data_IF_479393574137
#
_entry.id   IF_479393574137
#
_cell.length_a   1.000
_cell.length_b   1.000
_cell.length_c   1.000
_cell.angle_alpha   90.00
_cell.angle_beta   90.00
_cell.angle_gamma   90.00
#
_symmetry.space_group_name_H-M   'P 1'
#
loop_
_entity.id
_entity.type
_entity.pdbx_description
1 polymer ?
#
# COMPACT_ATOMS: atom_id res chain seq x y z
N UNK A 1 -18.37 -20.38 -8.22
CA UNK A 1 -19.20 -19.97 -6.68
C UNK A 1 -18.49 -20.66 -5.67
N UNK A 2 -18.14 -19.30 -4.59
CA UNK A 2 -17.61 -19.28 -3.76
C UNK A 2 -18.94 -20.10 -2.60
N UNK A 3 -19.23 -21.10 -1.87
CA UNK A 3 -19.80 -21.99 -1.18
C UNK A 3 -20.61 -20.59 0.14
N UNK A 4 -21.92 -20.19 0.02
CA UNK A 4 -22.40 -19.56 1.15
C UNK A 4 -21.85 -20.10 2.36
N UNK A 5 -21.09 -19.37 3.41
CA UNK A 5 -20.75 -20.04 5.31
C UNK A 5 -22.62 -20.09 5.58
N UNK A 6 -22.41 -20.56 6.89
CA UNK A 6 -23.73 -20.52 7.50
C UNK A 6 -24.30 -19.02 7.87
N UNK A 7 -25.22 -18.57 7.58
CA UNK A 7 -25.93 -17.24 8.00
C UNK A 7 -25.65 -15.82 6.56
N UNK A 8 -24.93 -16.52 6.16
CA UNK A 8 -24.90 -15.42 4.90
C UNK A 8 -26.19 -15.41 4.12
N UNK A 9 -26.26 -14.43 3.62
CA UNK A 9 -27.73 -13.89 3.06
C UNK A 9 -27.05 -13.25 1.56
N UNK A 10 -27.46 -13.55 0.45
CA UNK A 10 -27.27 -12.87 -0.86
C UNK A 10 -28.30 -11.88 -0.63
N UNK A 11 -27.58 -10.80 -0.85
CA UNK A 11 -28.01 -9.53 -1.07
C UNK A 11 -27.95 -8.65 -2.44
N UNK A 12 -27.59 -9.76 -3.58
CA UNK A 12 -27.34 -9.03 -4.27
C UNK A 12 -26.42 -10.62 -5.74
N UNK A 13 -26.64 -10.14 -6.93
CA UNK A 13 -26.08 -11.20 -7.81
C UNK A 13 -24.01 -10.86 -7.66
N UNK A 14 -24.04 -9.94 -6.68
CA UNK A 14 -22.38 -9.93 -6.83
C UNK A 14 -21.87 -9.45 -4.92
N UNK A 15 -23.02 -9.88 -4.27
CA UNK A 15 -22.53 -9.43 -2.63
C UNK A 15 -23.93 -10.35 -1.74
N UNK A 16 -22.84 -10.72 -0.40
CA UNK A 16 -23.40 -11.49 0.19
C UNK A 16 -22.75 -10.72 1.94
N UNK A 17 -23.73 -10.94 2.71
CA UNK A 17 -23.81 -10.11 3.95
C UNK A 17 -24.24 -11.26 4.98
N UNK A 18 -23.46 -10.78 6.26
CA UNK A 18 -24.10 -11.21 7.74
C UNK A 18 -23.43 -10.40 8.72
N UNK A 19 -24.47 -10.40 9.73
CA UNK A 19 -24.07 -10.10 11.31
C UNK A 19 -23.84 -11.00 11.73
N UNK A 20 -22.18 -10.88 11.94
CA UNK A 20 -21.65 -11.75 12.44
C UNK A 20 -21.07 -11.29 14.44
N UNK A 21 -21.35 -12.34 14.95
CA UNK A 21 -21.24 -11.63 16.75
C UNK A 21 -22.09 -10.65 17.36
N UNK A 22 -23.26 -10.56 16.50
CA UNK A 22 -24.37 -9.49 17.02
C UNK A 22 -23.84 -8.15 16.56
N UNK A 23 -22.38 -7.33 16.36
CA UNK A 23 -21.93 -6.54 16.40
C UNK A 23 -21.24 -5.91 14.94
N UNK A 24 -20.69 -7.63 14.59
CA UNK A 24 -20.08 -7.11 13.10
C UNK A 24 -20.70 -7.24 11.70
N UNK A 25 -20.63 -6.31 10.97
CA UNK A 25 -21.47 -6.46 9.70
C UNK A 25 -20.13 -7.15 8.75
N UNK A 26 -20.35 -8.25 8.45
CA UNK A 26 -19.64 -9.19 7.34
C UNK A 26 -20.81 -8.83 5.59
N UNK A 27 -19.42 -8.39 5.02
CA UNK A 27 -20.03 -8.29 3.59
C UNK A 27 -18.64 -8.97 2.70
N UNK A 28 -19.54 -9.66 1.68
CA UNK A 28 -18.50 -10.12 0.25
C UNK A 28 -18.82 -9.59 -0.81
N UNK A 29 -17.51 -9.16 -1.31
CA UNK A 29 -17.85 -8.67 -2.60
C UNK A 29 -17.06 -9.29 -3.80
N UNK A 30 -17.85 -10.26 -4.50
CA UNK A 30 -17.20 -11.22 -5.21
C UNK A 30 -16.35 -10.80 -6.84
N UNK A 31 -16.96 -8.99 -6.96
CA UNK A 31 -17.08 -8.76 -8.63
C UNK A 31 -17.90 -7.72 -8.40
N UNK A 32 -17.44 -6.54 -9.28
CA UNK A 32 -17.64 -4.97 -9.18
C UNK A 32 -18.62 -4.79 -10.68
N UNK A 33 -19.95 -4.90 -10.31
CA UNK A 33 -20.61 -4.67 -11.36
C UNK A 33 -22.59 -4.06 -11.10
N UNK A 34 -23.04 -4.39 -12.22
CA UNK A 34 -24.06 -3.38 -12.15
C UNK A 34 -25.29 -4.32 -11.01
N UNK A 35 -25.52 -3.43 -9.83
CA UNK A 35 -26.36 -3.81 -9.11
C UNK A 35 -24.91 -4.23 -7.04
N UNK A 36 -23.75 -3.90 -7.43
CA UNK A 36 -22.96 -4.32 -6.75
C UNK A 36 -23.33 -2.75 -5.51
N UNK A 37 -23.58 -1.74 -6.27
CA UNK A 37 -23.98 -0.88 -5.25
C UNK A 37 -25.30 -0.86 -4.30
N UNK A 38 -26.09 -1.19 -4.95
CA UNK A 38 -27.54 -1.36 -4.22
C UNK A 38 -27.57 -2.99 -3.38
N UNK A 39 -26.49 -3.74 -3.99
CA UNK A 39 -26.53 -4.99 -2.82
C UNK A 39 -25.66 -4.73 -1.59
N UNK A 40 -24.46 -3.86 -1.69
CA UNK A 40 -24.10 -3.31 -0.86
C UNK A 40 -24.56 -1.87 0.28
N UNK A 41 -25.66 -1.55 -0.38
CA UNK A 41 -26.64 -0.57 0.32
C UNK A 41 -27.54 -1.17 0.99
N UNK A 42 -27.90 -2.47 0.54
CA UNK A 42 -28.85 -3.21 1.50
C UNK A 42 -28.20 -3.78 2.19
N UNK A 43 -27.49 -4.53 2.38
CA UNK A 43 -26.21 -5.08 3.27
C UNK A 43 -26.04 -4.17 4.31
N UNK A 44 -25.89 -2.68 4.11
CA UNK A 44 -25.58 -1.96 5.51
C UNK A 44 -27.06 -1.46 5.73
N UNK A 45 -27.48 -1.14 5.07
CA UNK A 45 -29.06 -0.87 5.91
C UNK A 45 -29.62 -1.50 6.21
N UNK A 46 -29.27 -2.99 6.41
CA UNK A 46 -30.02 -4.14 7.02
C UNK A 46 -29.67 -4.04 8.38
N UNK A 47 -28.47 -3.95 8.36
CA UNK A 47 -27.49 -4.49 9.58
C UNK A 47 -26.81 -3.32 10.55
N UNK A 48 -27.21 -2.07 9.89
CA UNK A 48 -26.22 -1.08 10.27
C UNK A 48 -26.81 -0.59 12.26
N UNK A 49 -28.19 -0.22 12.03
CA UNK A 49 -28.68 -0.45 13.52
C UNK A 49 -27.91 -1.47 14.35
N UNK A 50 -27.28 -2.48 14.37
CA UNK A 50 -26.45 -3.42 15.30
C UNK A 50 -25.15 -3.60 15.31
N UNK A 51 -24.91 -3.35 13.86
CA UNK A 51 -22.94 -3.61 13.30
C UNK A 51 -22.54 -2.30 13.91
N UNK A 52 -21.36 -2.29 14.25
CA UNK A 52 -20.35 -0.98 14.75
C UNK A 52 -18.86 -1.06 14.02
N UNK A 53 -18.83 -1.61 13.38
CA UNK A 53 -17.89 -1.55 12.18
C UNK A 53 -18.29 -2.99 11.16
N UNK A 54 -17.78 -3.20 10.12
CA UNK A 54 -17.68 -3.71 8.51
C UNK A 54 -15.94 -4.54 8.47
N UNK A 55 -16.59 -5.53 8.24
CA UNK A 55 -15.59 -6.35 7.29
C UNK A 55 -16.10 -6.23 6.10
N UNK A 56 -14.82 -5.86 5.09
CA UNK A 56 -15.59 -6.00 3.52
C UNK A 56 -14.31 -6.67 3.14
N UNK A 57 -14.61 -7.75 2.71
CA UNK A 57 -14.17 -8.98 2.13
C UNK A 57 -13.79 -8.62 0.22
N UNK A 58 -12.73 -8.31 0.12
CA UNK A 58 -12.38 -8.31 -1.46
C UNK A 58 -11.20 -9.13 -1.93
N UNK A 59 -10.97 -10.43 -1.13
CA UNK A 59 -10.32 -11.67 -1.74
C UNK A 59 -10.86 -12.05 -2.56
N UNK A 60 -9.34 -12.81 -3.64
CA UNK A 60 -10.28 -13.30 -4.99
C UNK A 60 -11.01 -12.24 -5.71
N UNK A 61 -11.18 -10.89 -5.33
CA UNK A 61 -11.97 -9.96 -6.23
C UNK A 61 -11.04 -9.67 -7.15
N UNK A 62 -11.03 -9.84 -8.66
CA UNK A 62 -10.25 -9.22 -9.85
C UNK A 62 -10.61 -7.72 -10.44
N UNK A 63 -11.64 -7.34 -9.62
CA UNK A 63 -12.51 -5.90 -9.94
C UNK A 63 -13.14 -5.92 -10.91
N UNK A 64 -13.49 -5.01 -12.28
CA UNK A 64 -14.54 -5.23 -12.08
C UNK A 64 -15.07 -3.90 -13.22
N UNK A 65 -16.50 -3.66 -13.55
CA UNK A 65 -16.86 -2.37 -13.19
C UNK A 65 -16.43 -0.92 -12.77
N UNK A 66 -15.52 -0.03 -13.38
CA UNK A 66 -15.08 1.09 -12.71
C UNK A 66 -16.67 2.08 -11.80
N UNK A 67 -17.91 2.24 -12.81
CA UNK A 67 -18.83 3.15 -12.22
C UNK A 67 -19.54 2.38 -11.36
N UNK A 68 -19.85 0.97 -11.32
CA UNK A 68 -19.83 -0.19 -9.85
C UNK A 68 -19.36 0.17 -9.30
N UNK A 69 -17.98 -0.25 -9.17
CA UNK A 69 -17.03 0.21 -7.89
C UNK A 69 -16.77 1.54 -7.14
N UNK A 70 -17.18 2.66 -7.83
CA UNK A 70 -17.02 3.94 -7.40
C UNK A 70 -18.57 4.17 -6.47
N UNK A 71 -20.06 4.05 -7.51
CA UNK A 71 -20.55 3.40 -6.78
C UNK A 71 -20.77 3.10 -5.25
N UNK A 72 -20.13 2.06 -5.23
CA UNK A 72 -20.16 0.92 -3.87
C UNK A 72 -19.49 1.81 -3.14
N UNK A 73 -18.16 2.60 -3.73
CA UNK A 73 -17.49 3.05 -2.25
C UNK A 73 -18.41 3.90 -2.23
N UNK A 74 -18.85 4.70 -2.60
CA UNK A 74 -19.70 5.66 -1.61
C UNK A 74 -20.35 5.38 -0.69
N UNK A 75 -20.78 4.30 -0.42
CA UNK A 75 -21.42 3.38 0.67
C UNK A 75 -20.94 3.81 1.93
N UNK A 76 -19.47 3.60 1.93
CA UNK A 76 -18.87 3.85 3.37
C UNK A 76 -18.24 5.42 3.20
N UNK A 77 -17.35 5.86 2.26
CA UNK A 77 -17.10 6.63 1.91
C UNK A 77 -17.76 8.38 1.46
N UNK A 78 -19.00 8.46 0.95
CA UNK A 78 -19.37 9.13 0.73
C UNK A 78 -19.38 10.03 -0.77
N UNK A 79 -19.88 10.98 -1.38
CA UNK A 79 -20.05 11.96 -2.35
C UNK A 79 -18.28 12.31 -1.95
N UNK A 80 -18.06 12.71 -3.68
CA UNK A 80 -16.64 13.53 -3.97
C UNK A 80 -16.11 12.45 -5.08
N UNK A 81 -14.79 13.13 -5.33
CA UNK A 81 -13.76 12.44 -5.97
C UNK A 81 -13.22 11.17 -5.28
N UNK A 82 -13.78 9.94 -6.38
CA UNK A 82 -13.20 8.82 -5.61
C UNK A 82 -11.83 7.99 -6.42
N UNK A 83 -11.88 8.53 -7.58
CA UNK A 83 -11.19 7.72 -8.93
C UNK A 83 -10.84 8.64 -9.43
N UNK A 84 -9.39 8.95 -9.87
CA UNK A 84 -9.05 9.57 -10.84
C UNK A 84 -8.07 8.39 -12.24
N UNK A 85 -8.28 8.84 -13.36
CA UNK A 85 -7.87 8.74 -14.82
C UNK A 85 -7.11 9.44 -15.14
N UNK A 86 -5.70 8.83 -15.48
CA UNK A 86 -5.05 9.58 -16.17
C UNK A 86 -4.68 9.15 -17.86
N UNK A 87 -5.35 9.42 -18.78
CA UNK A 87 -5.23 8.69 -19.99
C UNK A 87 -3.55 9.73 -20.91
N UNK A 88 -3.79 9.62 -21.60
CA UNK A 88 -2.71 9.79 -23.23
C UNK A 88 -2.57 11.56 -22.47
N UNK A 89 -1.27 11.83 -22.64
CA UNK A 89 -1.41 12.61 -22.72
C UNK A 89 -1.33 14.42 -21.56
N UNK A 90 -1.25 13.03 -20.46
CA UNK A 90 -1.48 13.34 -18.82
C UNK A 90 -2.91 14.24 -18.95
N UNK A 91 -4.12 13.55 -19.09
CA UNK A 91 -5.38 14.43 -18.99
C UNK A 91 -5.48 13.47 -18.10
N UNK A 92 -6.19 13.96 -16.87
CA UNK A 92 -6.90 13.67 -15.58
C UNK A 92 -8.37 13.84 -15.80
N UNK A 93 -8.70 12.75 -15.39
CA UNK A 93 -9.99 13.00 -15.16
C UNK A 93 -10.92 12.23 -13.70
N UNK A 94 -11.86 12.47 -13.59
CA UNK A 94 -12.51 11.85 -11.89
C UNK A 94 -13.64 11.25 -11.72
N UNK A 95 -13.75 10.03 -11.62
CA UNK A 95 -14.49 9.51 -11.24
C UNK A 95 -15.40 9.33 -9.89
N UNK A 96 -16.20 10.63 -9.80
CA UNK A 96 -17.31 10.96 -8.46
C UNK A 96 -18.51 10.21 -8.31
N UNK A 97 -18.92 10.34 -7.13
CA UNK A 97 -20.33 9.69 -6.48
C UNK A 97 -20.97 10.65 -5.76
N UNK A 98 -21.92 11.19 -6.53
CA UNK A 98 -23.18 12.34 -5.38
C UNK A 98 -23.61 11.39 -4.67
N UNK A 99 -23.49 10.11 -4.50
CA UNK A 99 -24.30 9.42 -3.14
C UNK A 99 -23.75 9.59 -1.88
N UNK A 100 -24.74 9.72 -0.96
CA UNK A 100 -24.69 10.18 0.69
C UNK A 100 -23.59 8.73 1.19
N UNK A 101 -23.07 8.81 2.57
CA UNK A 101 -22.68 7.83 3.04
C UNK A 101 -23.57 6.78 3.88
N UNK A 102 -23.89 5.62 3.72
CA UNK A 102 -24.70 4.80 4.57
C UNK A 102 -24.07 4.63 5.48
N UNK A 103 -22.75 4.47 6.18
CA UNK A 103 -22.39 3.99 7.37
C UNK A 103 -21.18 4.87 7.98
N UNK A 104 -21.29 5.42 8.44
CA UNK A 104 -19.99 6.17 9.24
C UNK A 104 -19.06 5.31 10.10
N UNK A 105 -19.22 4.39 10.48
CA UNK A 105 -18.46 3.26 10.97
C UNK A 105 -17.21 2.80 10.47
N UNK A 106 -16.49 1.92 11.26
CA UNK A 106 -14.77 2.32 10.47
C UNK A 106 -15.41 0.27 9.70
N UNK A 107 -14.14 0.57 8.83
CA UNK A 107 -14.14 -0.63 7.59
C UNK A 107 -12.65 -1.50 7.71
N UNK A 108 -12.74 -2.80 7.89
CA UNK A 108 -11.38 -3.45 7.60
C UNK A 108 -11.79 -4.22 6.54
N UNK A 109 -10.97 -3.79 5.57
CA UNK A 109 -11.34 -4.40 4.04
C UNK A 109 -10.02 -6.00 3.87
N UNK A 110 -10.28 -6.78 3.72
CA UNK A 110 -9.45 -8.02 3.69
C UNK A 110 -9.26 -8.18 1.77
N UNK A 111 -7.74 -8.31 1.90
CA UNK A 111 -7.69 -8.29 0.27
C UNK A 111 -6.41 -9.82 0.30
N UNK A 112 -6.16 -10.17 -1.10
CA UNK A 112 -5.20 -11.30 -1.51
C UNK A 112 -4.47 -11.17 -2.39
N UNK A 113 -4.08 -11.67 -2.83
CA UNK A 113 -2.97 -11.38 -3.72
C UNK A 113 -3.33 -11.45 -5.54
N UNK A 114 -4.87 -11.99 -5.56
CA UNK A 114 -5.76 -11.95 -6.28
C UNK A 114 -6.76 -10.72 -6.73
N UNK A 115 -6.78 -9.61 -5.58
CA UNK A 115 -7.86 -8.63 -5.26
C UNK A 115 -7.21 -7.57 -6.26
N UNK A 116 -7.41 -7.44 -7.49
CA UNK A 116 -6.84 -6.47 -8.44
C UNK A 116 -7.71 -5.29 -9.11
N UNK A 117 -7.50 -4.53 -10.04
CA UNK A 117 -8.11 -3.35 -10.59
C UNK A 117 -9.04 -2.48 -9.31
N UNK A 118 -10.46 -2.61 -9.54
CA UNK A 118 -11.32 -1.59 -9.58
C UNK A 118 -11.36 -2.07 -7.51
N UNK A 119 -10.95 -3.37 -7.24
CA UNK A 119 -10.91 -3.80 -5.72
C UNK A 119 -10.11 -3.66 -5.17
N UNK A 120 -9.01 -3.06 -5.86
CA UNK A 120 -7.60 -2.24 -5.40
C UNK A 120 -8.01 -0.89 -5.20
N UNK A 121 -8.72 -0.24 -5.48
CA UNK A 121 -9.07 1.40 -5.64
C UNK A 121 -9.82 1.41 -4.66
N UNK A 122 -10.95 0.31 -4.17
CA UNK A 122 -11.54 0.23 -3.27
C UNK A 122 -10.80 -0.20 -1.64
N UNK A 123 -10.37 -1.21 -1.92
CA UNK A 123 -9.18 -0.75 -0.98
C UNK A 123 -8.50 0.23 -0.26
N UNK A 124 -7.69 0.76 -1.86
CA UNK A 124 -6.67 1.93 -1.18
C UNK A 124 -7.86 3.09 -0.83
N UNK A 125 -9.09 3.56 -0.99
CA UNK A 125 -9.89 4.56 -0.38
C UNK A 125 -10.13 4.26 0.89
N UNK A 126 -10.26 3.30 1.12
CA UNK A 126 -10.50 2.99 2.45
C UNK A 126 -9.46 3.34 3.49
N UNK A 127 -8.49 3.24 3.45
CA UNK A 127 -6.73 3.52 3.34
C UNK A 127 -6.93 5.41 3.18
N UNK A 128 -6.82 5.90 2.07
CA UNK A 128 -6.70 7.27 1.91
C UNK A 128 -8.14 7.91 2.70
N UNK A 129 -9.07 7.95 2.39
CA UNK A 129 -9.93 8.28 3.64
C UNK A 129 -10.42 8.17 4.58
N UNK A 130 -8.83 7.43 5.48
CA UNK A 130 -8.80 7.04 6.34
C UNK A 130 -10.47 6.43 7.01
N UNK A 131 -11.02 5.53 6.21
CA UNK A 131 -12.21 4.75 6.33
C UNK A 131 -12.32 3.84 7.13
N UNK A 132 -10.88 3.01 7.85
CA UNK A 132 -10.80 2.08 8.44
C UNK A 132 -9.26 1.91 8.36
N UNK A 133 -8.75 0.22 7.47
CA UNK A 133 -7.67 -0.35 7.81
C UNK A 133 -7.84 -1.77 6.52
N UNK A 134 -6.56 -1.96 5.79
CA UNK A 134 -6.46 -2.96 4.94
C UNK A 134 -5.93 -4.21 5.81
N UNK A 135 -6.01 -5.57 5.60
CA UNK A 135 -5.93 -6.94 6.41
C UNK A 135 -5.40 -7.52 4.95
N UNK A 136 -4.41 -8.19 5.16
CA UNK A 136 -4.07 -9.42 3.71
C UNK A 136 -2.73 -9.61 3.51
N UNK A 137 -2.43 -10.17 2.52
CA UNK A 137 -1.59 -9.76 1.66
C UNK A 137 -1.47 -8.60 0.52
N UNK A 138 -0.17 -8.58 0.03
CA UNK A 138 -0.27 -7.38 -0.89
C UNK A 138 -1.18 -7.59 -2.13
N UNK A 139 -1.85 -6.79 -2.70
CA UNK A 139 -2.59 -6.90 -4.01
C UNK A 139 -1.85 -7.02 -5.54
N UNK A 140 -2.95 -7.78 -6.38
CA UNK A 140 -2.13 -8.18 -7.65
C UNK A 140 -1.47 -6.80 -8.32
N UNK A 141 -1.63 -5.27 -8.46
CA UNK A 141 -1.39 -4.64 -8.81
C UNK A 141 -1.36 -4.13 -10.50
N UNK A 142 -3.33 -3.89 -10.67
CA UNK A 142 -3.31 -3.61 -11.90
C UNK A 142 -4.11 -2.41 -11.24
N UNK A 143 -3.08 -1.44 -11.92
CA UNK A 143 -3.42 -0.03 -11.38
C UNK A 143 -3.86 0.81 -13.47
N UNK A 144 -4.13 -0.28 -13.83
CA UNK A 144 -4.62 0.37 -15.48
C UNK A 144 -5.74 0.52 -15.58
N UNK A 145 -6.40 1.31 -16.60
CA UNK A 145 -7.71 1.50 -16.78
C UNK A 145 -7.67 0.97 -18.11
N UNK A 146 -8.95 0.07 -19.05
CA UNK A 146 -9.09 -0.36 -20.20
C UNK A 146 -10.53 -0.25 -20.43
N UNK A 147 -10.39 0.57 -22.08
CA UNK A 147 -11.73 0.62 -22.74
C UNK A 147 -11.83 -0.69 -23.28
N UNK A 148 -13.40 -1.60 -23.84
CA UNK A 148 -14.03 -1.58 -24.78
C UNK A 148 -14.29 -0.67 -25.84
N UNK A 149 -13.57 -1.13 -26.61
CA UNK A 149 -14.30 -0.50 -28.03
C UNK A 149 -14.98 -1.48 -28.86
N UNK A 150 -16.26 -1.46 -29.33
CA UNK A 150 -17.28 -2.53 -30.26
C UNK A 150 -17.63 -1.72 -30.99
N UNK A 151 -18.47 -2.35 -32.17
CA UNK A 151 -19.29 -1.99 -33.17
C UNK A 151 -20.52 -1.31 -32.67
N UNK A 152 -20.53 -1.26 -31.71
CA UNK A 152 -21.77 -0.03 -31.06
C UNK A 152 -21.22 1.55 -31.20
N UNK A 153 -20.08 1.60 -30.87
CA UNK A 153 -19.23 3.33 -30.33
C UNK A 153 -18.72 3.25 -31.79
N UNK A 154 -18.09 2.10 -32.73
CA UNK A 154 -17.16 2.35 -33.66
C UNK A 154 -17.64 1.12 -35.10
N UNK A 155 -19.36 1.00 -35.51
CA UNK A 155 -19.73 0.13 -36.39
C UNK A 155 -19.17 -0.26 -37.67
N UNK A 156 -17.79 0.87 -38.32
CA UNK A 156 -17.43 0.55 -39.38
C UNK A 156 -15.96 -0.06 -39.05
N UNK A 157 -15.59 0.41 -38.03
CA UNK A 157 -14.46 -0.69 -37.97
C UNK A 157 -14.61 -2.17 -37.39
N UNK A 158 -15.54 -2.22 -36.34
CA UNK A 158 -15.96 -3.83 -35.97
C UNK A 158 -17.19 -4.08 -36.80
N UNK A 159 -17.48 -4.18 -37.62
CA UNK A 159 -18.62 -4.67 -38.50
C UNK A 159 -18.74 -6.20 -38.71
N UNK A 160 -17.85 -6.95 -38.42
CA UNK A 160 -17.73 -8.54 -38.43
C UNK A 160 -17.47 -8.36 -36.83
N UNK A 161 -18.34 -8.06 -36.17
CA UNK A 161 -18.57 -8.19 -34.55
C UNK A 161 -17.42 -8.62 -34.10
N UNK A 162 -16.38 -8.23 -34.07
CA UNK A 162 -15.01 -8.00 -33.20
C UNK A 162 -14.85 -7.08 -32.37
N UNK A 163 -14.29 -7.02 -31.50
CA UNK A 163 -14.11 -5.94 -29.98
C UNK A 163 -12.58 -5.96 -29.88
N UNK A 164 -12.02 -4.90 -29.68
CA UNK A 164 -10.93 -4.16 -28.84
C UNK A 164 -11.04 -3.71 -27.72
N UNK A 165 -10.16 -4.59 -26.82
CA UNK A 165 -9.90 -4.17 -25.73
C UNK A 165 -8.03 -3.59 -25.81
N UNK A 166 -8.41 -2.16 -25.04
CA UNK A 166 -7.38 -1.68 -25.22
C UNK A 166 -6.81 -1.39 -23.40
N UNK A 167 -5.43 -1.16 -22.94
CA UNK A 167 -5.20 -0.45 -22.19
C UNK A 167 -5.02 1.11 -22.32
N UNK A 168 -6.38 2.18 -21.52
CA UNK A 168 -6.32 3.23 -22.15
C UNK A 168 -5.76 4.31 -21.37
N UNK A 169 -5.31 4.27 -19.94
CA UNK A 169 -4.85 5.05 -18.84
C UNK A 169 -4.51 3.93 -17.53
N UNK A 170 -4.37 5.33 -16.55
CA UNK A 170 -3.98 4.41 -15.23
C UNK A 170 -5.27 4.94 -14.73
N UNK A 171 -5.03 4.45 -13.25
CA UNK A 171 -6.19 4.57 -12.48
C UNK A 171 -5.42 4.80 -11.73
N UNK A 172 -6.04 5.74 -10.50
CA UNK A 172 -5.71 6.17 -8.77
C UNK A 172 -6.50 6.13 -8.06
N UNK A 173 -6.36 6.02 -6.80
CA UNK A 173 -7.11 6.41 -5.53
C UNK A 173 -7.17 7.64 -5.53
N UNK A 174 -8.50 8.12 -4.13
CA UNK A 174 -8.14 9.82 -4.09
C UNK A 174 -7.48 10.41 -3.52
N UNK A 175 -6.36 10.11 -2.85
CA UNK A 175 -4.87 10.27 -3.04
C UNK A 175 -3.94 10.41 -4.02
N UNK A 176 -4.79 10.34 -5.12
CA UNK A 176 -3.60 9.92 -6.63
C UNK A 176 -2.34 9.10 -6.74
N UNK A 177 -3.07 8.38 -5.93
CA UNK A 177 -1.84 7.06 -5.74
C UNK A 177 -2.33 5.58 -6.51
N UNK A 178 -1.35 5.40 -7.23
CA UNK A 178 -1.72 3.90 -8.10
C UNK A 178 -1.31 2.98 -7.13
N UNK A 179 -2.47 1.33 -8.11
CA UNK A 179 -1.38 0.55 -7.50
C UNK A 179 -1.01 0.08 -8.13
N UNK A 180 -0.76 0.40 -9.23
CA UNK A 180 -0.02 -0.19 -10.95
C UNK A 180 1.01 -1.02 -10.72
N UNK A 181 1.82 -1.96 -10.35
CA UNK A 181 2.77 -3.03 -10.36
C UNK A 181 2.64 -3.39 -8.89
N UNK A 182 2.69 -2.12 -8.20
CA UNK A 182 3.48 -2.03 -6.31
C UNK A 182 2.15 -3.33 -5.97
N UNK A 183 0.59 -2.56 -6.43
CA UNK A 183 -0.65 -3.61 -5.46
C UNK A 183 -0.93 -2.81 -4.53
N UNK A 184 -1.60 -2.79 -3.65
CA UNK A 184 -1.94 -2.01 -2.57
C UNK A 184 -1.24 -2.79 -1.48
N UNK A 185 -0.94 -2.17 -0.68
CA UNK A 185 -0.28 -2.24 0.96
C UNK A 185 -1.05 -2.42 1.31
N UNK A 186 -1.32 -4.01 2.41
CA UNK A 186 -2.20 -3.52 3.83
C UNK A 186 -1.56 -3.35 4.87
N UNK A 187 -2.39 -2.64 5.44
CA UNK A 187 -1.89 -1.93 7.03
C UNK A 187 -1.26 -3.15 8.26
N UNK A 188 -1.94 -4.29 7.70
CA UNK A 188 -1.35 -5.65 8.24
C UNK A 188 -1.32 -6.35 7.23
N UNK A 189 0.12 -6.55 7.36
CA UNK A 189 0.22 -7.65 6.22
C UNK A 189 -0.20 -9.34 6.82
N UNK A 190 -0.74 -9.79 6.49
CA UNK A 190 -1.10 -11.52 6.68
C UNK A 190 -1.04 -12.16 5.66
N UNK A 191 -1.27 -13.79 5.65
CA UNK A 191 -1.16 -14.40 5.18
C UNK A 191 -2.92 -14.75 4.83
N UNK A 192 -2.96 -15.94 4.04
CA UNK A 192 -4.67 -16.13 3.37
C UNK A 192 -5.12 -16.72 4.64
N UNK A 193 -4.89 -17.24 5.55
CA UNK A 193 -4.79 -18.41 6.50
C UNK A 193 -5.26 -17.52 7.82
N UNK A 194 -4.52 -16.44 8.14
CA UNK A 194 -4.73 -15.72 9.08
C UNK A 194 -5.35 -14.51 8.53
N UNK A 195 -5.78 -13.57 7.45
CA UNK A 195 -6.22 -12.58 7.20
C UNK A 195 -7.68 -12.36 8.09
N UNK A 196 -8.41 -13.46 7.81
CA UNK A 196 -9.83 -13.14 8.38
C UNK A 196 -9.66 -13.29 10.37
N UNK A 197 -8.96 -14.56 10.26
CA UNK A 197 -8.82 -14.64 12.02
C UNK A 197 -8.53 -13.37 13.19
N UNK A 198 -7.47 -12.60 11.74
CA UNK A 198 -6.40 -11.47 12.51
C UNK A 198 -8.12 -10.33 12.94
N UNK A 199 -8.83 -9.94 11.77
CA UNK A 199 -9.68 -9.01 11.24
C UNK A 199 -10.56 -9.39 12.64
N UNK A 200 -11.57 -10.70 13.00
CA UNK A 200 -12.52 -10.69 13.58
C UNK A 200 -11.87 -10.67 15.18
N UNK A 201 -10.33 -10.67 15.14
CA UNK A 201 -9.69 -10.73 16.65
C UNK A 201 -9.55 -8.85 16.95
N UNK A 202 -9.52 -8.17 16.26
CA UNK A 202 -9.43 -6.64 16.08
C UNK A 202 -11.00 -6.28 16.28
N UNK A 203 -12.12 -7.05 15.92
CA UNK A 203 -13.72 -7.02 15.97
C UNK A 203 -13.96 -6.86 17.49
N UNK A 204 -13.77 -7.19 18.66
CA UNK A 204 -13.97 -7.01 20.13
C UNK A 204 -14.88 -5.30 20.37
N UNK A 205 -15.96 -5.81 20.74
CA UNK A 205 -16.82 -4.69 21.69
C UNK A 205 -15.76 -3.59 22.21
N UNK A 206 -16.07 -2.18 21.84
CA UNK A 206 -15.36 -1.05 23.42
C UNK A 206 -16.39 -1.53 24.73
N UNK A 207 -15.13 -1.67 25.26
CA UNK A 207 -15.94 -2.19 26.70
C UNK A 207 -16.46 -0.71 27.25
N UNK A 208 -17.46 -1.28 27.72
CA UNK A 208 -18.54 -0.05 28.55
C UNK A 208 -18.54 0.53 29.85
N UNK A 209 -17.38 -0.27 30.44
CA UNK A 209 -17.31 -0.06 31.93
C UNK A 209 -15.95 -0.70 32.15
N UNK A 210 -15.63 -1.65 33.09
CA UNK A 210 -14.51 -2.04 33.21
C UNK A 210 -13.87 -3.12 32.19
N UNK A 211 -12.52 -2.32 31.43
CA UNK A 211 -11.99 -2.30 30.13
C UNK A 211 -10.61 -3.82 30.47
N UNK A 212 -10.81 -3.98 31.66
CA UNK A 212 -9.41 -5.34 32.29
C UNK A 212 -10.03 -6.62 31.21
N UNK A 213 -8.78 -7.13 30.76
CA UNK A 213 -8.70 -7.85 29.59
C UNK A 213 -8.94 -7.58 28.60
N UNK A 214 -8.81 -6.33 28.22
CA UNK A 214 -9.02 -5.90 26.94
C UNK A 214 -8.08 -5.30 26.08
N UNK A 215 -7.31 -5.12 25.00
CA UNK A 215 -6.42 -4.36 24.76
C UNK A 215 -6.88 -3.57 23.25
N UNK A 216 -6.47 -2.47 23.53
CA UNK A 216 -6.42 -1.48 22.51
C UNK A 216 -5.76 -1.31 21.56
N UNK A 217 -6.20 -1.25 20.56
CA UNK A 217 -4.87 -1.43 19.24
C UNK A 217 -4.95 0.27 18.18
N UNK A 218 -4.45 1.57 18.19
CA UNK A 218 -4.32 2.41 17.42
C UNK A 218 -3.78 1.99 16.08
N UNK A 219 -4.72 1.94 14.98
CA UNK A 219 -4.49 2.01 14.03
C UNK A 219 -5.23 2.87 13.23
N UNK A 220 -4.06 4.38 12.47
CA UNK A 220 -5.10 4.90 11.64
C UNK A 220 -5.64 5.90 12.72
N UNK A 221 -6.53 6.62 12.42
CA UNK A 221 -7.20 7.78 13.51
C UNK A 221 -8.30 6.16 13.79
N UNK A 222 -8.49 5.26 14.02
CA UNK A 222 -9.64 3.78 14.55
C UNK A 222 -9.09 3.34 15.91
N UNK A 223 -9.79 3.23 16.51
CA UNK A 223 -9.51 2.35 17.90
C UNK A 223 -10.10 0.73 17.74
N UNK A 224 -9.07 -0.08 17.62
CA UNK A 224 -9.39 -1.54 17.38
C UNK A 224 -9.30 -2.26 18.98
N UNK A 225 -10.57 -3.14 19.57
CA UNK A 225 -10.32 -4.04 20.29
C UNK A 225 -10.35 -5.08 20.36
N UNK A 226 -9.52 -5.52 21.50
CA UNK A 226 -9.08 -7.51 20.92
C UNK A 226 -9.72 -7.74 22.80
N UNK A 227 -10.14 -8.31 23.03
CA UNK A 227 -10.71 -9.58 23.72
C UNK A 227 -9.64 -10.50 24.31
N UNK A 228 -8.68 -10.17 25.72
CA UNK A 228 -7.33 -11.24 25.96
C UNK A 228 -8.11 -12.50 25.99
N UNK A 229 -8.88 -12.98 26.75
CA UNK A 229 -9.61 -14.16 27.07
C UNK A 229 -9.27 -14.82 25.33
N UNK A 230 -9.91 -14.71 24.53
CA UNK A 230 -10.35 -14.78 23.08
C UNK A 230 -8.81 -14.91 22.44
N UNK A 231 -8.51 -13.83 22.50
CA UNK A 231 -7.12 -14.01 21.98
C UNK A 231 -6.24 -15.22 22.35
N UNK A 232 -5.78 -15.16 24.02
CA UNK A 232 -5.40 -16.53 24.21
C UNK A 232 -6.29 -17.78 23.78
N UNK A 233 -7.42 -18.05 23.85
CA UNK A 233 -7.82 -19.10 23.15
C UNK A 233 -7.30 -19.44 21.90
N UNK A 234 -7.14 -18.35 21.07
CA UNK A 234 -6.19 -18.61 19.79
C UNK A 234 -4.81 -17.84 19.42
N UNK A 235 -4.31 -18.69 19.96
CA UNK A 235 -2.65 -17.79 20.54
C UNK A 235 -1.98 -17.39 18.73
N UNK A 236 -1.86 -18.51 18.05
CA UNK A 236 -1.65 -18.24 16.85
C UNK A 236 -1.91 -17.07 16.11
N UNK A 237 -3.80 -17.01 16.23
CA UNK A 237 -4.05 -15.71 15.75
C UNK A 237 -3.46 -14.56 16.10
N UNK A 238 -3.09 -14.36 17.70
CA UNK A 238 -2.86 -13.41 18.57
C UNK A 238 -1.52 -13.57 18.19
N UNK A 239 -0.60 -14.53 17.66
CA UNK A 239 1.02 -14.07 17.69
C UNK A 239 0.61 -13.28 16.28
N UNK A 240 -0.13 -13.80 15.11
CA UNK A 240 0.28 -13.21 14.13
C UNK A 240 -0.28 -11.65 13.82
N UNK A 241 -1.81 -11.24 14.61
CA UNK A 241 -1.68 -10.25 14.90
C UNK A 241 -0.37 -9.30 15.40
N UNK A 242 -0.06 -10.06 16.68
CA UNK A 242 1.04 -8.82 17.05
C UNK A 242 2.57 -9.41 15.79
N UNK A 243 2.63 -9.76 15.18
CA UNK A 243 3.94 -9.78 14.25
C UNK A 243 3.40 -8.84 13.24
N UNK A 244 1.77 -8.63 12.59
CA UNK A 244 1.28 -8.12 11.25
C UNK A 244 1.85 -6.11 12.40
N UNK A 245 1.32 -6.05 13.75
CA UNK A 245 0.96 -4.50 14.27
C UNK A 245 2.62 -3.93 13.79
N UNK A 246 2.65 -2.25 12.75
CA UNK A 246 3.91 -1.59 13.16
C UNK A 246 5.00 -1.74 14.24
N UNK A 247 6.02 -1.60 14.54
CA UNK A 247 6.93 -1.53 15.81
C UNK A 247 6.67 -0.56 17.16
N UNK A 248 6.17 0.98 15.90
CA UNK A 248 5.59 2.14 16.65
C UNK A 248 4.05 1.93 17.31
N UNK A 249 3.18 0.95 17.05
CA UNK A 249 1.95 1.20 16.95
C UNK A 249 1.39 1.26 18.56
N UNK A 250 0.48 1.54 18.99
CA UNK A 250 0.04 2.58 20.08
C UNK A 250 -0.81 1.48 20.73
N UNK A 251 -0.31 0.66 21.15
CA UNK A 251 -1.03 -0.19 22.57
C UNK A 251 -1.52 -0.07 23.36
N UNK A 252 -2.53 -0.72 24.04
CA UNK A 252 -3.21 0.17 25.48
C UNK A 252 -3.63 -1.01 26.02
N UNK A 253 -3.03 -1.41 27.34
CA UNK A 253 -3.72 -2.43 28.22
C UNK A 253 -5.13 -1.82 28.94
N UNK A 254 -5.77 -2.29 29.24
CA UNK A 254 -7.23 -1.76 30.16
C UNK A 254 -6.79 -2.71 31.34
N UNK A 255 -6.74 -1.35 32.62
CA UNK A 255 -6.45 -1.28 33.85
C UNK A 255 -7.71 -1.68 34.85
N UNK A 256 -9.36 -2.00 34.17
CA UNK A 256 -9.88 -1.49 34.88
C UNK A 256 -10.83 -0.40 34.52
N UNK A 257 -10.32 0.80 34.97
CA UNK A 257 -11.33 1.99 34.90
C UNK A 257 -10.22 3.06 33.91
N UNK A 258 -9.16 2.42 33.75
CA UNK A 258 -8.02 3.31 32.91
C UNK A 258 -7.32 2.17 31.23
N UNK A 259 -6.21 3.11 31.05
CA UNK A 259 -5.49 2.55 30.17
C UNK A 259 -4.09 2.62 30.35
N UNK A 260 -3.55 1.67 29.96
CA UNK A 260 -1.96 1.83 30.16
C UNK A 260 -1.23 1.42 28.73
N UNK A 261 -0.23 2.26 28.30
CA UNK A 261 0.16 2.05 26.98
C UNK A 261 1.27 1.08 26.89
N UNK A 262 1.54 0.01 26.08
CA UNK A 262 2.66 -0.32 25.92
C UNK A 262 3.06 -0.80 24.43
N UNK A 263 4.68 -0.99 24.68
CA UNK A 263 4.74 -1.82 23.04
C UNK A 263 4.45 -2.59 22.50
N UNK A 264 4.43 -2.90 21.52
CA UNK A 264 3.92 -4.40 20.69
C UNK A 264 5.19 -5.32 21.54
N UNK A 265 6.31 -5.31 21.50
CA UNK A 265 7.18 -6.21 22.18
C UNK A 265 6.81 -6.86 23.86
N UNK A 266 6.36 -5.32 24.55
CA UNK A 266 6.15 -5.92 25.94
C UNK A 266 5.23 -6.99 26.14
N UNK A 267 3.89 -6.22 24.86
CA UNK A 267 2.75 -6.94 24.77
C UNK A 267 2.92 -8.53 24.48
N UNK A 268 3.70 -8.86 23.50
CA UNK A 268 4.41 -10.33 23.29
C UNK A 268 5.02 -10.94 24.24
N UNK A 269 5.68 -10.86 24.95
CA UNK A 269 6.31 -10.59 26.19
C UNK A 269 5.39 -11.08 27.48
N UNK A 270 4.50 -10.38 27.29
CA UNK A 270 3.66 -10.46 28.68
C UNK A 270 2.70 -11.88 28.30
N UNK A 271 2.12 -11.94 27.23
CA UNK A 271 1.76 -13.07 26.56
C UNK A 271 2.51 -14.19 26.07
N UNK A 272 3.36 -13.91 26.23
CA UNK A 272 4.63 -15.30 26.00
C UNK A 272 4.26 -16.10 24.40
N UNK A 273 4.22 -14.49 23.56
CA UNK A 273 4.50 -14.47 21.99
C UNK A 273 5.61 -13.95 21.56
N UNK A 274 6.50 -15.01 20.76
CA UNK A 274 7.43 -14.42 20.18
C UNK A 274 7.56 -13.59 18.85
N UNK A 275 7.96 -12.27 19.24
CA UNK A 275 8.07 -11.16 17.65
C UNK A 275 9.38 -11.47 17.47
N UNK A 276 9.87 -12.52 17.31
CA UNK A 276 11.48 -12.72 16.69
C UNK A 276 11.62 -12.06 15.14
N UNK A 277 10.33 -11.89 14.45
CA UNK A 277 10.94 -11.70 13.08
C UNK A 277 10.75 -10.61 12.85
N UNK A 278 10.61 -9.40 13.49
CA UNK A 278 10.18 -7.83 12.81
C UNK A 278 11.23 -7.10 13.12
N UNK A 279 12.46 -7.48 13.94
CA UNK A 279 13.69 -6.75 14.08
C UNK A 279 14.64 -7.30 13.10
N UNK A 280 16.01 -6.63 12.50
CA UNK A 280 16.92 -7.07 12.19
C UNK A 280 18.11 -6.76 13.34
N UNK A 281 18.75 -7.86 13.29
CA UNK A 281 19.79 -8.36 14.90
C UNK A 281 20.71 -7.04 14.86
N UNK A 282 21.30 -6.29 13.92
CA UNK A 282 22.34 -5.72 13.74
C UNK A 282 21.71 -4.07 13.07
N UNK A 283 20.65 -3.81 13.68
CA UNK A 283 19.53 -2.54 13.63
C UNK A 283 19.60 -1.85 14.57
N UNK A 284 20.01 -1.88 16.17
CA UNK A 284 19.61 -1.80 17.05
C UNK A 284 20.73 -0.34 17.47
N UNK A 285 21.71 0.16 16.68
CA UNK A 285 22.35 0.93 17.13
C UNK A 285 22.05 1.95 15.42
N UNK A 286 21.47 1.75 14.93
CA UNK A 286 20.86 2.60 13.66
C UNK A 286 19.62 3.64 13.68
N UNK A 287 20.25 5.08 13.75
CA UNK A 287 18.93 5.99 14.18
C UNK A 287 18.02 5.68 13.65
N UNK A 288 17.78 4.81 11.95
CA UNK A 288 17.03 4.76 11.17
C UNK A 288 15.97 3.32 11.75
N UNK A 289 16.57 2.27 12.71
CA UNK A 289 16.15 1.42 13.18
C UNK A 289 14.53 1.11 12.89
N UNK A 290 14.04 1.67 13.55
CA UNK A 290 12.17 2.29 13.18
C UNK A 290 11.93 2.07 12.38
N UNK A 291 12.40 2.56 11.03
CA UNK A 291 11.87 3.00 9.37
C UNK A 291 12.37 1.66 8.78
N UNK A 292 13.53 1.15 8.98
CA UNK A 292 14.18 -0.61 8.59
C UNK A 292 13.24 -1.17 9.28
N UNK A 293 12.61 -1.25 10.22
CA UNK A 293 12.10 -2.52 10.85
C UNK A 293 10.44 -2.23 10.97
N UNK A 294 10.35 -1.23 10.30
CA UNK A 294 8.50 -1.37 9.65
C UNK A 294 8.52 -1.66 7.92
N UNK A 295 9.96 -1.21 7.49
CA UNK A 295 9.80 -1.62 6.05
C UNK A 295 10.00 -3.45 6.12
N UNK A 296 10.59 -4.04 7.05
CA UNK A 296 10.58 -5.31 6.92
C UNK A 296 9.03 -5.73 7.69
N UNK A 297 8.69 -5.56 8.37
CA UNK A 297 7.48 -5.55 8.43
C UNK A 297 6.57 -5.66 7.51
N UNK A 298 6.40 -4.91 6.51
CA UNK A 298 5.72 -4.89 5.06
C UNK A 298 6.22 -5.48 4.29
N UNK A 299 7.56 -6.63 4.47
CA UNK A 299 7.76 -7.45 3.57
C UNK A 299 8.91 -6.62 2.19
N UNK A 300 8.95 -5.10 2.61
CA UNK A 300 9.36 -4.26 1.47
C UNK A 300 11.30 -4.70 1.68
N UNK A 301 11.83 -4.67 2.91
CA UNK A 301 13.45 -4.69 3.20
C UNK A 301 13.51 -6.19 3.34
N UNK A 302 14.38 -6.75 2.82
CA UNK A 302 14.83 -8.03 3.02
C UNK A 302 16.30 -8.12 3.90
N UNK A 303 16.55 -8.77 4.72
CA UNK A 303 18.24 -9.09 5.07
C UNK A 303 19.12 -10.01 4.15
N UNK A 304 20.48 -9.69 4.44
CA UNK A 304 21.43 -10.69 3.61
C UNK A 304 20.92 -12.76 4.04
N UNK A 305 21.71 -13.45 3.69
CA UNK A 305 21.77 -15.24 3.59
C UNK A 305 21.54 -14.90 5.31
N UNK A 306 22.45 -14.17 5.87
CA UNK A 306 22.38 -14.19 7.82
C UNK A 306 21.33 -13.62 8.01
N UNK A 307 20.35 -12.84 7.44
CA UNK A 307 19.37 -12.51 8.16
C UNK A 307 19.75 -11.29 8.81
N UNK A 308 20.75 -10.35 8.28
CA UNK A 308 21.73 -9.36 8.86
C UNK A 308 20.82 -7.94 8.19
N UNK A 309 20.73 -7.12 7.96
CA UNK A 309 20.32 -5.72 7.26
C UNK A 309 21.96 -5.16 6.80
N UNK A 310 23.28 -5.17 7.24
CA UNK A 310 24.06 -4.03 7.36
C UNK A 310 23.76 -2.86 7.16
N UNK A 311 23.29 -2.17 7.81
CA UNK A 311 22.92 -0.55 8.07
C UNK A 311 23.80 -0.10 7.38
N UNK A 312 25.16 0.00 8.23
CA UNK A 312 26.26 0.76 7.21
C UNK A 312 27.00 0.15 6.16
N UNK A 313 26.64 -0.56 5.39
CA UNK A 313 27.40 -1.06 4.39
C UNK A 313 26.85 0.24 2.75
N UNK A 314 27.53 0.60 2.06
CA UNK A 314 27.68 1.02 1.21
C UNK A 314 27.01 0.42 -0.19
N UNK A 315 26.30 1.39 -0.37
CA UNK A 315 25.48 0.93 -1.52
C UNK A 315 26.10 0.84 -3.14
N UNK A 316 26.53 0.17 -4.04
CA UNK A 316 26.57 0.47 -5.57
C UNK A 316 25.27 0.47 -5.93
N UNK A 317 25.25 1.04 -7.68
CA UNK A 317 24.17 1.21 -8.47
C UNK A 317 23.54 0.15 -8.57
N UNK A 318 24.01 -1.21 -9.27
CA UNK A 318 23.15 -2.70 -8.84
C UNK A 318 22.41 -2.76 -8.07
N UNK A 319 23.23 -3.08 -6.59
CA UNK A 319 22.41 -3.03 -5.21
C UNK A 319 21.59 -2.23 -5.33
N UNK A 320 21.34 -0.81 -5.04
CA UNK A 320 20.04 -0.16 -5.03
C UNK A 320 19.38 -0.41 -6.15
N UNK A 321 19.50 -0.64 -7.47
CA UNK A 321 18.34 -1.01 -8.01
C UNK A 321 17.85 -2.26 -7.76
N UNK A 322 18.36 -3.51 -7.48
CA UNK A 322 17.70 -4.66 -6.67
C UNK A 322 16.85 -4.15 -5.42
N UNK A 323 17.43 -3.41 -4.82
CA UNK A 323 16.91 -3.13 -3.50
C UNK A 323 15.22 -2.57 -3.80
N UNK A 324 15.32 -1.19 -4.67
CA UNK A 324 14.01 -0.25 -4.90
C UNK A 324 13.54 -1.48 -6.02
N UNK A 325 13.70 -2.27 -6.83
CA UNK A 325 12.83 -3.22 -7.70
C UNK A 325 12.04 -4.09 -6.93
N UNK A 326 13.10 -4.59 -5.36
CA UNK A 326 12.21 -5.69 -4.95
C UNK A 326 11.05 -4.77 -3.83
N UNK A 327 11.45 -3.70 -2.92
CA UNK A 327 10.71 -3.02 -2.11
C UNK A 327 9.09 -2.67 -3.33
N UNK A 328 9.41 -2.37 -4.37
CA UNK A 328 8.11 -1.80 -5.36
C UNK A 328 7.41 -2.75 -5.85
N UNK A 329 8.08 -4.19 -5.84
CA UNK A 329 7.07 -5.60 -6.24
C UNK A 329 7.80 -5.67 -7.73
N UNK A 330 8.50 -4.38 -8.29
CA UNK A 330 8.79 -4.54 -9.81
C UNK A 330 9.66 -6.25 -10.52
N UNK A 331 8.42 -6.26 -11.31
CA UNK A 331 8.95 -7.85 -12.33
C UNK A 331 10.29 -7.68 -12.48
N UNK A 332 11.32 -8.73 -12.64
CA UNK A 332 12.07 -9.10 -13.11
C UNK A 332 12.20 -9.40 -14.70
N UNK A 333 13.25 -8.15 -15.34
CA UNK A 333 13.13 -8.60 -16.57
C UNK A 333 13.83 -9.59 -16.81
N UNK A 334 12.93 -10.19 -18.29
CA UNK A 334 13.75 -11.74 -19.15
C UNK A 334 14.06 -10.98 -20.14
N UNK A 335 14.30 -9.57 -20.75
CA UNK A 335 14.40 -8.99 -22.20
C UNK A 335 16.40 -9.12 -21.95
N UNK A 336 16.93 -8.28 -22.99
CA UNK A 336 18.83 -8.41 -23.08
C UNK A 336 19.16 -7.26 -22.41
N UNK A 337 19.83 -7.49 -21.99
CA UNK A 337 20.87 -6.12 -21.14
C UNK A 337 20.71 -5.36 -21.18
N UNK A 338 19.87 -3.95 -20.31
CA UNK A 338 19.58 -2.78 -20.57
C UNK A 338 20.94 -1.83 -21.14
N UNK A 339 22.29 -2.14 -20.74
CA UNK A 339 23.52 -1.59 -20.92
C UNK A 339 24.88 -2.74 -21.13
N UNK A 340 25.40 -2.44 -21.99
CA UNK A 340 26.84 -3.35 -22.49
C UNK A 340 27.81 -3.84 -21.03
N UNK A 341 27.68 -2.93 -20.11
CA UNK A 341 28.35 -3.54 -18.73
C UNK A 341 27.72 -4.06 -17.87
N UNK A 342 26.43 -4.40 -18.00
CA UNK A 342 25.50 -5.59 -17.20
C UNK A 342 25.32 -6.30 -18.37
N UNK A 343 26.26 -7.76 -18.05
CA UNK A 343 26.09 -9.14 -18.33
C UNK A 343 24.69 -10.00 -18.02
N UNK A 344 24.43 -10.42 -19.01
CA UNK A 344 23.08 -11.41 -19.02
C UNK A 344 22.81 -12.32 -17.50
N UNK A 345 24.24 -12.89 -17.28
CA UNK A 345 24.41 -14.05 -16.17
C UNK A 345 24.52 -13.13 -14.66
N UNK A 346 24.64 -12.06 -14.88
CA UNK A 346 24.75 -11.02 -13.77
C UNK A 346 23.80 -11.20 -12.58
N UNK A 347 22.99 -11.54 -11.40
CA UNK A 347 22.43 -11.23 -10.42
C UNK A 347 21.42 -10.09 -10.41
N UNK A 348 22.09 -9.07 -10.94
CA UNK A 348 21.43 -7.48 -10.77
C UNK A 348 20.52 -7.27 -12.27
N UNK A 349 21.42 -8.08 -13.59
CA UNK A 349 20.74 -7.44 -14.82
C UNK A 349 19.24 -7.19 -14.77
N UNK A 350 18.49 -8.16 -14.27
CA UNK A 350 16.55 -8.10 -14.38
C UNK A 350 16.45 -7.31 -13.85
N UNK A 351 16.88 -6.16 -12.78
CA UNK A 351 16.15 -5.07 -11.67
C UNK A 351 16.91 -4.14 -12.98
N UNK A 352 18.23 -4.10 -13.17
CA UNK A 352 18.60 -2.51 -13.91
C UNK A 352 17.88 -2.45 -15.28
N UNK A 353 17.69 -3.80 -16.10
CA UNK A 353 16.82 -3.97 -16.83
C UNK A 353 15.41 -3.18 -16.87
N UNK A 354 14.68 -4.01 -16.05
CA UNK A 354 13.54 -3.47 -15.36
C UNK A 354 13.34 -1.67 -15.09
N UNK A 355 14.42 -1.29 -14.21
CA UNK A 355 14.14 0.38 -13.41
C UNK A 355 14.63 1.00 -15.05
N UNK A 356 15.27 0.27 -16.08
CA UNK A 356 15.64 1.23 -17.30
C UNK A 356 14.43 1.46 -17.72
N UNK A 357 13.83 0.20 -18.60
CA UNK A 357 12.49 -0.05 -19.25
C UNK A 357 11.35 1.17 -18.64
N UNK A 358 11.35 0.91 -17.53
CA UNK A 358 10.99 2.04 -16.68
C UNK A 358 11.00 3.61 -16.42
N UNK A 359 12.11 3.89 -17.24
CA UNK A 359 12.79 5.31 -17.07
C UNK A 359 13.09 5.88 -15.75
N UNK A 360 13.05 5.20 -14.67
CA UNK A 360 13.80 4.97 -13.45
C UNK A 360 15.02 5.31 -13.90
N UNK A 361 15.94 4.19 -14.32
CA UNK A 361 17.65 4.41 -14.51
C UNK A 361 18.01 4.58 -15.24
N UNK A 362 18.58 5.47 -15.95
CA UNK A 362 19.77 5.68 -17.00
C UNK A 362 20.98 4.89 -17.00
N UNK A 363 22.00 5.18 -18.60
CA UNK A 363 23.22 5.03 -18.41
C UNK A 363 24.07 6.40 -17.97
N UNK A 364 24.83 6.32 -18.05
CA UNK A 364 26.12 7.49 -18.51
C UNK A 364 26.06 8.11 -19.27
N UNK A 365 26.92 9.35 -19.77
CA UNK A 365 27.52 9.62 -21.19
C UNK A 365 28.14 8.25 -21.80
N UNK A 366 28.78 7.96 -21.57
CA UNK A 366 29.67 7.01 -21.56
C UNK A 366 28.92 5.60 -22.54
N UNK A 367 27.81 5.48 -22.42
CA UNK A 367 26.61 4.50 -22.32
C UNK A 367 27.00 3.65 -21.72
N UNK A 368 27.48 3.13 -20.48
CA UNK A 368 27.77 2.63 -19.49
C UNK A 368 26.62 2.64 -18.21
N UNK A 369 26.26 2.02 -17.41
CA UNK A 369 25.35 1.62 -16.09
C UNK A 369 25.97 1.88 -15.29
N UNK A 370 27.97 1.59 -15.17
CA UNK A 370 28.69 1.62 -13.34
C UNK A 370 27.80 0.63 -12.61
N UNK A 371 27.69 -0.73 -12.76
CA UNK A 371 26.83 -1.38 -11.70
C UNK A 371 27.64 -1.61 -9.94
N UNK A 372 28.82 -1.01 -10.59
CA UNK A 372 29.30 -1.29 -8.66
C UNK A 372 30.15 0.09 -8.57
N UNK A 373 29.69 0.71 -9.41
CA UNK A 373 29.99 2.51 -8.61
C UNK A 373 28.95 2.72 -7.74
N UNK A 374 29.56 2.94 -6.34
CA UNK A 374 29.06 3.70 -5.33
C UNK A 374 28.39 4.66 -5.80
N UNK A 375 26.73 4.67 -5.14
CA UNK A 375 25.94 5.60 -5.65
C UNK A 375 25.81 6.39 -4.63
N UNK A 376 26.12 8.11 -5.46
CA UNK A 376 26.12 9.12 -4.63
C UNK A 376 24.21 9.46 -3.99
N UNK A 377 24.30 10.02 -2.64
CA UNK A 377 22.84 10.39 -2.68
C UNK A 377 22.19 11.37 -3.47
N UNK A 378 22.68 12.16 -3.92
CA UNK A 378 22.09 12.87 -5.18
C UNK A 378 21.20 12.09 -6.34
N UNK A 379 22.29 11.30 -6.91
CA UNK A 379 21.63 10.35 -7.54
C UNK A 379 20.43 9.42 -7.12
N UNK A 380 20.89 8.55 -5.96
CA UNK A 380 19.16 8.07 -5.33
C UNK A 380 18.23 9.05 -4.88
N UNK A 381 18.18 10.10 -4.43
CA UNK A 381 17.16 10.80 -4.45
C UNK A 381 16.73 10.83 -5.89
N UNK A 382 17.08 11.18 -7.29
CA UNK A 382 16.93 11.46 -8.25
C UNK A 382 16.13 9.70 -8.85
N UNK A 383 16.74 8.49 -8.18
CA UNK A 383 15.99 7.46 -8.59
C UNK A 383 14.59 7.30 -7.91
N UNK A 384 14.21 7.77 -6.51
CA UNK A 384 13.63 7.76 -5.65
C UNK A 384 12.58 8.39 -6.31
N UNK A 385 12.63 9.80 -6.70
CA UNK A 385 11.59 10.42 -6.78
C UNK A 385 11.20 10.18 -8.52
N UNK A 386 11.79 8.99 -9.68
CA UNK A 386 11.12 8.95 -10.69
C UNK A 386 10.45 7.80 -10.05
N UNK A 387 10.75 6.92 -9.15
CA UNK A 387 10.24 5.64 -8.70
C UNK A 387 8.58 6.30 -8.25
N UNK A 388 8.68 7.20 -7.44
CA UNK A 388 7.49 7.89 -6.18
C UNK A 388 6.76 8.50 -7.91
N UNK A 389 7.60 9.39 -9.06
CA UNK A 389 6.67 10.05 -9.61
C UNK A 389 5.53 8.67 -10.17
N UNK A 390 6.28 7.31 -10.98
CA UNK A 390 5.07 6.16 -11.58
C UNK A 390 4.22 5.61 -10.40
N UNK A 391 4.29 5.83 -8.88
CA UNK A 391 3.39 5.72 -7.96
C UNK A 391 2.06 6.82 -7.52
N UNK A 392 2.48 7.79 -7.98
CA UNK A 392 1.52 8.95 -7.46
C UNK A 392 1.72 9.88 -8.28
N UNK A 393 0.65 10.49 -9.29
CA UNK A 393 -0.13 11.73 -10.60
C UNK A 393 0.77 12.77 -10.00
N UNK A 394 0.59 13.47 -8.70
CA UNK A 394 1.00 14.69 -8.29
C UNK A 394 2.50 14.37 -8.45
N UNK A 395 3.69 13.79 -7.91
CA UNK A 395 4.87 13.58 -7.83
C UNK A 395 5.05 13.50 -9.72
N UNK A 396 4.63 12.95 -9.81
CA UNK A 396 4.79 12.77 -12.21
C UNK A 396 4.35 14.23 -12.73
N UNK A 397 3.28 14.92 -12.51
CA UNK A 397 3.09 16.15 -12.52
C UNK A 397 4.25 17.36 -12.23
N UNK A 398 4.61 17.18 -10.86
CA UNK A 398 6.01 18.20 -10.83
C UNK A 398 7.22 17.39 -11.28
N UNK A 399 7.77 16.47 -11.48
CA UNK A 399 8.95 15.98 -11.96
C UNK A 399 9.08 16.15 -13.36
N UNK A 400 7.57 16.10 -14.08
CA UNK A 400 7.53 16.45 -15.79
C UNK A 400 7.35 18.23 -15.92
N UNK A 401 7.37 18.83 -15.01
CA UNK A 401 6.92 20.58 -14.99
C UNK A 401 8.49 20.90 -14.59
N UNK A 402 9.09 20.11 -13.37
CA UNK A 402 10.22 20.83 -13.33
C UNK A 402 10.30 21.50 -11.91
N UNK A 403 11.22 22.13 -10.91
CA UNK A 403 11.03 23.22 -10.09
C UNK A 403 11.12 24.30 -10.51
N UNK A 404 9.88 24.89 -10.03
CA UNK A 404 9.51 26.47 -10.08
C UNK A 404 10.69 27.56 -9.87
N UNK A 405 10.48 28.60 -10.64
CA UNK A 405 11.93 29.42 -10.80
C UNK A 405 12.43 30.17 -9.49
N UNK A 406 11.29 30.44 -8.54
CA UNK A 406 11.24 30.71 -6.85
C UNK A 406 11.78 29.74 -5.97
N UNK A 407 11.11 28.47 -6.00
CA UNK A 407 12.00 27.25 -5.62
C UNK A 407 13.62 27.07 -5.89
N UNK A 408 13.49 27.37 -7.11
CA UNK A 408 15.07 27.12 -7.86
C UNK A 408 16.09 28.33 -7.28
N UNK A 409 15.60 29.59 -7.14
CA UNK A 409 16.13 30.84 -6.45
C UNK A 409 16.20 30.82 -5.41
N UNK A 410 15.44 30.33 -4.15
CA UNK A 410 15.52 30.02 -2.87
C UNK A 410 17.08 29.74 -2.41
N UNK A 411 17.80 28.68 -3.18
CA UNK A 411 19.63 28.88 -2.92
C UNK A 411 19.27 27.33 -1.91
N UNK A 412 17.79 26.83 -1.72
CA UNK A 412 17.72 25.75 -0.61
C UNK A 412 18.48 24.32 -1.20
N UNK A 413 18.51 24.21 -3.12
CA UNK A 413 19.04 23.29 -3.20
C UNK A 413 20.52 23.58 -4.02
N UNK A 414 20.88 24.49 -3.77
CA UNK A 414 21.86 24.95 -4.35
C UNK A 414 23.58 23.66 -4.09
N UNK A 415 23.66 23.25 -3.12
CA UNK A 415 24.02 22.07 -2.92
C UNK A 415 24.09 20.64 -3.67
N UNK A 416 22.92 20.88 -4.21
CA UNK A 416 22.90 19.88 -5.65
C UNK A 416 23.22 20.07 -6.78
N UNK A 417 23.44 19.12 -7.67
CA UNK A 417 24.11 19.36 -9.30
C UNK A 417 22.68 19.55 -9.58
N UNK A 418 22.36 20.68 -10.67
CA UNK A 418 21.51 21.02 -11.60
C UNK A 418 20.30 20.23 -12.14
N UNK A 419 20.60 19.11 -12.62
CA UNK A 419 20.27 17.62 -12.96
C UNK A 419 19.69 17.28 -11.79
N UNK A 420 19.76 17.47 -10.45
CA UNK A 420 19.04 16.51 -9.39
C UNK A 420 17.94 17.74 -9.05
N UNK A 421 18.54 18.69 -8.65
CA UNK A 421 17.60 19.41 -7.98
C UNK A 421 15.96 19.54 -7.74
N UNK A 422 15.48 19.43 -9.43
CA UNK A 422 13.85 18.81 -9.53
C UNK A 422 13.42 17.54 -8.97
N UNK A 423 14.44 16.49 -9.18
CA UNK A 423 14.07 15.05 -7.95
C UNK A 423 14.20 15.53 -6.72
N UNK A 424 15.02 16.02 -6.12
CA UNK A 424 14.90 16.13 -4.62
C UNK A 424 13.97 16.98 -4.20
N UNK A 425 13.61 17.99 -5.27
CA UNK A 425 12.78 19.19 -4.67
C UNK A 425 10.95 18.56 -4.91
N UNK A 426 11.11 17.47 -5.54
CA UNK A 426 9.65 16.68 -5.88
C UNK A 426 9.64 15.99 -4.13
N UNK A 427 10.49 15.09 -4.07
CA UNK A 427 10.79 14.45 -2.50
C UNK A 427 10.54 15.09 -1.29
N UNK A 428 10.98 16.46 -1.68
CA UNK A 428 10.81 17.37 0.27
C UNK A 428 8.82 17.43 0.46
N UNK A 429 8.47 17.51 -0.58
CA UNK A 429 6.89 17.82 -0.63
C UNK A 429 6.18 16.50 0.44
N UNK A 430 7.07 15.23 0.67
CA UNK A 430 6.59 13.62 0.69
C UNK A 430 7.60 13.03 1.89
N UNK A 431 8.91 13.63 1.68
CA UNK A 431 9.92 13.00 2.72
C UNK A 431 10.39 13.67 3.69
N UNK A 432 11.00 12.76 5.08
CA UNK A 432 10.67 13.65 6.05
C UNK A 432 12.56 13.44 6.12
N UNK A 433 12.92 15.00 6.44
CA UNK A 433 14.79 15.13 6.32
C UNK A 433 15.01 14.30 7.61
N UNK A 434 16.18 13.47 7.30
CA UNK A 434 16.96 12.96 8.17
C UNK A 434 17.42 13.53 9.32
N UNK A 435 17.61 12.87 10.20
CA UNK A 435 18.16 13.74 11.78
C UNK A 435 19.61 14.43 11.57
N UNK A 436 20.50 13.85 10.34
CA UNK A 436 21.72 14.35 10.14
C UNK A 436 21.33 14.59 8.68
N UNK A 437 21.78 15.92 8.43
CA UNK A 437 22.19 16.11 6.32
C UNK A 437 22.78 15.16 6.16
N UNK A 438 22.85 14.67 4.69
CA UNK A 438 23.39 13.35 3.86
C UNK A 438 23.99 14.36 3.35
N UNK A 439 25.27 14.22 2.74
CA UNK A 439 26.08 15.21 2.10
C UNK A 439 25.70 14.90 0.65
N UNK A 440 25.15 15.53 -0.73
CA UNK A 440 24.62 15.21 -1.81
C UNK A 440 25.64 14.01 -3.12
N UNK A 441 26.91 14.57 -2.74
CA UNK A 441 27.86 13.53 -3.10
C UNK A 441 28.43 12.39 -2.44
N UNK A 442 28.30 12.56 -1.43
CA UNK A 442 28.44 11.47 -0.46
C UNK A 442 28.02 9.77 -1.13
N UNK A 443 28.98 8.51 -0.30
CA UNK A 443 28.27 7.35 -1.00
C UNK A 443 26.81 7.09 -0.07
N UNK A 444 25.93 6.69 -0.81
CA UNK A 444 24.52 6.23 0.14
C UNK A 444 24.27 5.28 0.87
N UNK A 445 24.39 4.59 1.73
CA UNK A 445 24.64 3.51 3.14
C UNK A 445 23.18 2.88 3.02
N UNK A 446 22.98 1.59 3.40
CA UNK A 446 21.89 0.97 2.72
C UNK A 446 20.98 1.36 3.95
N UNK A 447 21.21 2.05 4.97
CA UNK A 447 20.31 2.86 6.30
C UNK A 447 19.55 3.88 5.98
N UNK A 448 20.29 4.62 5.19
CA UNK A 448 20.37 6.32 4.08
C UNK A 448 19.01 5.70 3.53
N UNK A 449 19.15 5.44 2.53
CA UNK A 449 18.24 4.44 1.12
C UNK A 449 16.87 3.89 1.58
N UNK A 450 16.98 3.15 3.22
CA UNK A 450 16.10 2.88 3.87
C UNK A 450 15.20 3.61 4.08
N UNK A 451 15.70 4.39 4.81
CA UNK A 451 14.89 5.46 5.61
C UNK A 451 13.88 6.65 4.66
N UNK A 452 14.78 7.31 3.68
CA UNK A 452 14.39 8.00 2.43
C UNK A 452 13.46 7.21 1.76
N UNK A 453 13.43 5.97 1.27
CA UNK A 453 11.98 5.01 1.20
C UNK A 453 11.15 4.87 2.07
N UNK A 454 11.39 4.75 3.52
CA UNK A 454 9.69 4.85 4.14
C UNK A 454 9.45 6.06 4.39
N UNK A 455 10.30 7.27 4.16
CA UNK A 455 9.98 8.66 4.46
C UNK A 455 9.29 8.75 3.23
N UNK A 456 9.56 8.67 1.76
CA UNK A 456 8.76 8.60 0.79
C UNK A 456 7.31 8.01 1.26
N UNK A 457 7.17 6.76 0.93
CA UNK A 457 6.16 5.35 1.35
C UNK A 457 5.31 6.32 2.20
N UNK A 458 5.65 6.58 3.74
CA UNK A 458 4.64 7.36 4.51
C UNK A 458 4.51 8.46 4.33
N UNK A 459 5.07 9.55 4.01
CA UNK A 459 4.38 10.94 3.58
C UNK A 459 3.46 10.79 2.50
N UNK A 460 2.96 9.37 1.67
CA UNK A 460 2.48 9.08 0.74
C UNK A 460 0.91 8.22 1.42
N UNK A 461 1.24 8.25 2.52
CA UNK A 461 0.75 7.35 3.22
C UNK A 461 0.32 6.05 2.64
N UNK A 462 1.15 5.48 2.17
CA UNK A 462 0.92 3.77 1.68
C UNK A 462 1.53 2.97 2.62
N UNK A 463 2.50 3.56 4.16
CA UNK A 463 2.63 2.99 4.80
C UNK A 463 2.40 3.35 6.09
N UNK A 464 2.43 3.22 7.16
CA UNK A 464 1.73 4.40 8.48
C UNK A 464 3.55 4.42 9.14
#
# INVERSE_FOLDING_TARGET
QASMSEGEQAVGATVTAALEDGHVGRIVISVFGPGTYEGLKTAVNTHDAAADRWIVDLRGNTGGDLRGAVDAMSVFMGKGDLVYLREKGDKLYCAASDTAKESMDPVIALVDSRTASAAELFAANVRDRQRGIIIGSRTYGKGVAQSLFTAKEYPQAFADGSALLLTTGYAFSDSLTTANVMGVIPTLLEDDAMTQPVAKLLCAKAPAGDNSGTLRVHLGRWRWYVDLAAAQARPEVFAALLEALPPQTDLYLGSGSGWEKQSVAAVAARYGKGVSSRSFSDVGASEYADAINTLKTYGILKGNAAGDFMPKATLDRASLCALLAQAMDYPKSNDAPAFPDTPADAWYTPYVSTLSQMGVVNGYDDGLFHPHDPIPHQQFMVILARIIANTNHTCHAALAAGIPDEDAASGAYDAYDPWARTGVWVLDGWWHAPAKAIAPKAPTTREEAAYDLYSALNGLGLIP
#
